data_IF_422129086252
#
_entry.id   IF_422129086252
#
_cell.length_a   1.000
_cell.length_b   1.000
_cell.length_c   1.000
_cell.angle_alpha   90.00
_cell.angle_beta   90.00
_cell.angle_gamma   90.00
#
_symmetry.space_group_name_H-M   'P 1'
#
loop_
_entity.id
_entity.type
_entity.pdbx_description
1 polymer ?
#
# COMPACT_ATOMS: atom_id res chain seq x y z
N UNK A 1 0.34 -54.27 48.32
CA UNK A 1 1.96 -54.47 47.31
C UNK A 1 1.63 -53.45 46.75
N UNK A 2 2.55 -51.72 47.08
CA UNK A 2 2.34 -50.60 46.46
C UNK A 2 3.10 -50.51 45.73
N UNK A 3 2.44 -49.92 43.98
CA UNK A 3 3.13 -50.17 43.02
C UNK A 3 3.50 -48.88 42.37
N UNK A 4 4.62 -48.33 43.09
CA UNK A 4 5.23 -46.78 42.85
C UNK A 4 5.28 -46.83 41.20
N UNK A 5 4.91 -45.99 40.69
CA UNK A 5 4.58 -45.68 38.84
C UNK A 5 6.04 -44.22 38.41
N UNK A 6 6.40 -44.80 37.86
CA UNK A 6 7.56 -43.21 36.99
C UNK A 6 7.04 -42.14 36.90
N UNK A 7 7.83 -41.32 37.01
CA UNK A 7 7.38 -39.77 37.56
C UNK A 7 7.70 -39.49 35.47
N UNK A 8 5.71 -39.02 35.05
CA UNK A 8 5.83 -38.54 34.09
C UNK A 8 6.24 -37.55 33.53
N UNK A 9 7.07 -37.64 31.81
CA UNK A 9 7.93 -36.34 31.46
C UNK A 9 6.88 -35.27 31.53
N UNK A 10 7.41 -34.21 31.98
CA UNK A 10 6.39 -33.12 31.64
C UNK A 10 6.19 -33.10 29.91
N UNK A 11 5.18 -32.58 29.67
CA UNK A 11 5.01 -32.24 28.19
C UNK A 11 5.18 -30.86 28.27
N UNK A 12 6.41 -30.93 26.91
CA UNK A 12 7.21 -29.87 26.43
C UNK A 12 6.22 -28.60 25.56
N UNK A 13 6.30 -27.52 25.58
CA UNK A 13 5.61 -26.55 25.63
C UNK A 13 4.37 -26.69 24.43
N UNK A 14 3.11 -26.36 24.28
CA UNK A 14 2.49 -26.57 23.13
C UNK A 14 2.65 -25.49 22.01
N UNK A 15 3.39 -25.99 20.40
CA UNK A 15 3.77 -25.11 19.48
C UNK A 15 2.47 -24.85 18.79
N UNK A 16 1.23 -25.70 19.14
CA UNK A 16 0.30 -25.41 17.91
C UNK A 16 0.13 -23.64 18.74
N UNK A 17 -0.57 -23.89 19.73
CA UNK A 17 -0.90 -22.11 20.45
C UNK A 17 -0.30 -20.73 19.97
N UNK A 18 1.49 -21.38 19.70
CA UNK A 18 1.66 -20.31 19.84
C UNK A 18 1.61 -20.20 18.28
N UNK A 19 1.96 -21.27 17.19
CA UNK A 19 1.61 -21.03 15.92
C UNK A 19 0.43 -20.45 15.29
N UNK A 20 -0.78 -20.55 15.97
CA UNK A 20 -2.38 -20.04 16.42
C UNK A 20 -2.22 -18.14 16.43
N UNK A 21 -1.06 -17.80 16.89
CA UNK A 21 -1.36 -16.18 17.79
C UNK A 21 -0.11 -16.00 16.39
N UNK A 22 1.11 -16.57 16.01
CA UNK A 22 1.79 -15.68 15.16
C UNK A 22 1.28 -15.62 13.42
N UNK A 23 0.49 -17.05 13.41
CA UNK A 23 -0.02 -17.04 12.30
C UNK A 23 -1.52 -15.98 11.80
N UNK A 24 -2.33 -15.83 12.92
CA UNK A 24 -3.22 -14.50 13.40
C UNK A 24 -3.01 -13.24 13.30
N UNK A 25 -1.49 -12.76 13.55
CA UNK A 25 -1.10 -11.88 13.82
C UNK A 25 -0.13 -11.63 11.88
N UNK A 26 0.42 -12.19 11.16
CA UNK A 26 1.05 -12.59 9.89
C UNK A 26 -0.61 -11.44 8.80
N UNK A 27 -1.47 -12.64 9.39
CA UNK A 27 -3.06 -12.28 8.55
C UNK A 27 -3.59 -11.03 8.63
N UNK A 28 -3.32 -10.35 10.27
CA UNK A 28 -3.67 -9.46 10.48
C UNK A 28 -2.83 -7.88 9.76
N UNK A 29 -1.60 -8.47 10.24
CA UNK A 29 -0.82 -7.39 8.93
C UNK A 29 -1.02 -7.26 7.26
N UNK A 30 -1.29 -8.81 7.12
CA UNK A 30 -1.80 -8.44 5.72
C UNK A 30 -2.69 -7.93 5.44
N UNK A 31 -3.98 -8.18 5.74
CA UNK A 31 -5.10 -7.28 5.52
C UNK A 31 -5.12 -5.87 5.50
N UNK A 32 -4.11 -5.36 6.67
CA UNK A 32 -4.07 -3.93 6.97
C UNK A 32 -3.02 -3.23 6.23
N UNK A 33 -2.07 -4.49 5.76
CA UNK A 33 -0.82 -3.84 5.34
C UNK A 33 -1.32 -2.67 3.96
N UNK A 34 -1.92 -1.95 3.81
CA UNK A 34 -1.93 -0.82 2.62
C UNK A 34 -1.15 0.08 2.66
N UNK A 35 0.33 -0.03 2.02
CA UNK A 35 0.82 1.18 1.98
C UNK A 35 0.63 1.68 0.86
N UNK A 36 -0.13 3.20 0.66
CA UNK A 36 -0.73 3.74 0.33
C UNK A 36 0.45 4.71 0.06
N UNK A 37 0.98 5.28 -1.43
CA UNK A 37 1.92 6.45 -2.01
C UNK A 37 1.74 7.31 -1.18
N UNK A 38 2.64 8.18 -0.06
CA UNK A 38 2.61 9.16 -0.39
C UNK A 38 1.95 10.25 -1.35
N UNK A 39 1.75 11.53 -1.75
CA UNK A 39 1.70 12.22 -2.47
C UNK A 39 2.64 12.70 -2.38
N UNK A 40 3.52 13.73 -4.02
CA UNK A 40 4.63 14.49 -4.17
C UNK A 40 5.11 15.34 -3.68
N UNK A 41 3.67 16.00 -2.94
CA UNK A 41 3.47 17.54 -2.86
C UNK A 41 2.37 17.78 -1.77
N UNK A 42 1.92 18.25 -1.30
CA UNK A 42 0.42 18.83 -0.52
C UNK A 42 -0.56 19.31 -1.47
N UNK A 43 -1.66 18.74 -2.09
CA UNK A 43 -3.01 18.81 -2.61
C UNK A 43 -3.99 18.68 -2.08
N UNK A 44 -4.73 19.70 -2.93
CA UNK A 44 -5.84 20.05 -2.74
C UNK A 44 -6.99 19.43 -3.40
N UNK A 45 -7.73 18.62 -3.90
CA UNK A 45 -8.38 17.97 -4.75
C UNK A 45 -9.67 18.83 -5.46
N UNK A 46 -9.72 19.46 -6.04
CA UNK A 46 -11.06 19.77 -6.41
C UNK A 46 -12.17 19.31 -6.85
N UNK A 47 -13.48 20.18 -6.65
CA UNK A 47 -14.75 19.03 -6.79
C UNK A 47 -15.03 18.43 -8.07
N UNK A 48 -15.18 17.17 -8.15
CA UNK A 48 -14.91 16.14 -8.94
C UNK A 48 -17.06 15.96 -9.09
N UNK A 49 -17.56 15.83 -10.56
CA UNK A 49 -18.65 15.99 -10.25
C UNK A 49 -18.49 14.39 -11.17
N UNK A 50 -16.88 13.76 -11.55
CA UNK A 50 -16.87 12.54 -12.38
C UNK A 50 -17.73 10.87 -11.30
N UNK A 51 -18.33 10.63 -11.92
CA UNK A 51 -18.94 8.92 -10.87
C UNK A 51 -17.96 8.02 -11.26
N UNK A 52 -16.69 7.78 -12.18
CA UNK A 52 -15.28 7.27 -12.54
C UNK A 52 -14.61 7.10 -10.87
N UNK A 53 -14.58 5.88 -10.49
CA UNK A 53 -13.85 5.32 -9.63
C UNK A 53 -12.60 5.41 -9.83
N UNK A 54 -11.97 6.35 -8.65
CA UNK A 54 -10.03 6.42 -8.92
C UNK A 54 -9.78 5.40 -8.48
N UNK A 55 -8.51 4.89 -9.23
CA UNK A 55 -7.95 4.05 -8.87
C UNK A 55 -6.48 3.76 -10.33
N UNK A 56 -6.75 4.40 -10.92
CA UNK A 56 -5.33 3.63 -12.17
C UNK A 56 -4.16 3.50 -11.21
N UNK A 57 -3.28 2.83 -12.12
CA UNK A 57 -2.12 2.42 -11.06
C UNK A 57 -0.94 3.49 -11.35
N UNK A 58 -0.91 4.46 -12.11
CA UNK A 58 -0.64 5.68 -12.52
C UNK A 58 -1.21 6.97 -12.24
N UNK A 59 -0.63 7.50 -11.67
CA UNK A 59 -1.16 8.94 -11.35
C UNK A 59 -0.27 9.92 -11.43
N UNK A 60 -0.98 10.82 -12.82
CA UNK A 60 0.21 12.40 -12.67
C UNK A 60 -0.09 13.29 -11.98
N UNK A 61 0.45 14.43 -10.93
CA UNK A 61 -0.05 14.90 -10.01
C UNK A 61 0.56 16.51 -10.78
N UNK A 62 -0.13 17.01 -10.19
CA UNK A 62 -0.11 18.86 -10.72
C UNK A 62 -0.45 19.68 -9.63
N UNK A 63 0.85 19.97 -9.18
CA UNK A 63 0.74 21.47 -7.91
C UNK A 63 -0.15 22.57 -8.34
N UNK A 64 -0.67 23.39 -7.41
CA UNK A 64 -1.21 24.94 -7.73
C UNK A 64 -0.52 25.63 -8.48
N UNK A 65 1.17 25.34 -8.48
CA UNK A 65 1.77 26.17 -9.23
C UNK A 65 2.64 25.71 -10.74
N UNK A 66 1.82 24.44 -10.82
CA UNK A 66 2.10 23.96 -12.41
C UNK A 66 2.92 23.09 -12.24
N UNK A 67 3.66 22.31 -10.71
CA UNK A 67 4.93 21.10 -11.12
C UNK A 67 4.01 20.40 -11.11
N UNK A 68 4.84 19.60 -12.03
CA UNK A 68 4.58 17.64 -12.65
C UNK A 68 5.51 17.27 -11.72
N UNK A 69 4.33 15.96 -10.98
CA UNK A 69 5.65 14.70 -10.92
C UNK A 69 5.02 13.54 -10.79
N UNK A 70 5.22 12.46 -11.87
CA UNK A 70 5.04 11.26 -11.90
C UNK A 70 6.63 10.20 -11.47
N UNK A 71 5.76 9.28 -10.57
CA UNK A 71 6.24 8.62 -10.31
C UNK A 71 8.13 9.19 -9.91
N UNK A 72 8.81 8.73 -9.87
CA UNK A 72 10.52 9.47 -9.77
C UNK A 72 10.68 11.01 -10.65
N UNK A 73 10.06 11.04 -11.30
CA UNK A 73 10.25 12.12 -12.35
C UNK A 73 9.70 13.41 -11.77
N UNK A 74 9.86 14.61 -12.32
CA UNK A 74 9.64 15.98 -12.00
C UNK A 74 9.38 16.96 -12.83
N UNK A 75 8.75 18.02 -13.24
CA UNK A 75 9.07 18.62 -14.13
C UNK A 75 8.71 18.56 -15.36
N UNK A 76 9.64 18.90 -16.66
CA UNK A 76 9.41 18.44 -17.90
C UNK A 76 10.11 17.00 -18.14
N UNK A 77 10.72 16.60 -16.64
CA UNK A 77 11.07 15.43 -17.23
C UNK A 77 10.20 14.36 -17.09
N UNK A 78 9.29 14.39 -16.57
CA UNK A 78 7.73 13.82 -16.52
C UNK A 78 7.35 13.76 -18.21
N UNK A 79 7.68 14.35 -18.54
CA UNK A 79 6.94 14.48 -20.38
C UNK A 79 7.79 13.18 -20.79
N UNK A 80 9.35 12.85 -20.89
CA UNK A 80 10.19 11.73 -21.10
C UNK A 80 9.75 10.33 -20.90
N UNK A 81 9.41 10.86 -19.52
CA UNK A 81 9.24 9.70 -18.56
C UNK A 81 7.94 8.72 -19.01
N UNK A 82 6.98 9.70 -19.38
CA UNK A 82 5.41 9.33 -19.93
C UNK A 82 5.45 8.46 -21.67
N UNK A 83 6.03 9.05 -22.09
CA UNK A 83 6.38 8.83 -23.36
C UNK A 83 7.40 7.18 -23.38
N UNK A 84 8.32 6.77 -22.17
CA UNK A 84 8.62 5.83 -22.04
C UNK A 84 7.70 4.55 -21.55
N UNK A 85 6.53 4.98 -21.21
CA UNK A 85 5.29 3.96 -20.60
C UNK A 85 5.26 3.11 -21.49
N UNK A 86 5.16 1.69 -21.20
CA UNK A 86 5.26 0.22 -22.26
C UNK A 86 3.68 0.20 -22.07
N UNK A 87 2.96 0.91 -22.95
CA UNK A 87 1.20 0.35 -22.74
C UNK A 87 0.75 1.80 -22.70
N UNK A 88 -0.63 1.92 -23.14
CA UNK A 88 -1.71 2.38 -23.08
C UNK A 88 -2.74 2.49 -22.04
N UNK A 89 -2.68 2.06 -20.80
CA UNK A 89 -3.16 2.30 -19.78
C UNK A 89 -3.65 3.71 -19.29
N UNK A 90 -4.52 3.56 -18.90
CA UNK A 90 -4.73 4.94 -18.64
C UNK A 90 -4.28 5.80 -17.53
N UNK A 91 -3.97 7.30 -17.70
CA UNK A 91 -3.22 7.78 -16.13
C UNK A 91 -4.14 8.75 -15.70
N UNK A 92 -4.19 8.75 -14.58
CA UNK A 92 -5.12 9.57 -13.65
C UNK A 92 -4.13 10.94 -13.31
N UNK A 93 -4.64 11.83 -13.35
CA UNK A 93 -4.18 13.07 -13.18
C UNK A 93 -5.22 13.80 -11.64
N UNK A 94 -3.89 14.04 -11.27
CA UNK A 94 -4.90 14.98 -10.02
C UNK A 94 -3.74 16.12 -9.62
N UNK A 95 -5.30 16.89 -9.95
CA UNK A 95 -4.60 18.51 -9.69
C UNK A 95 -5.41 19.10 -8.85
N UNK A 96 -4.10 19.89 -8.55
CA UNK A 96 -5.10 20.90 -6.69
C UNK A 96 -5.87 21.87 -7.50
N UNK A 97 -6.59 22.00 -6.89
CA UNK A 97 -7.74 22.63 -6.69
C UNK A 97 -7.38 24.23 -7.13
N UNK A 98 -6.37 24.86 -7.05
CA UNK A 98 -6.24 26.28 -6.74
C UNK A 98 -5.05 26.25 -8.27
N UNK A 99 -4.96 25.44 -9.00
CA UNK A 99 -4.13 25.22 -10.68
C UNK A 99 -4.96 26.33 -11.27
#
# INVERSE_FOLDING_TARGET
MRIDMPPRKPRGESIIPMINVVFLLLIFFLLTAQISQPTPFPLTPPDSRSDTAAGAPDVLYVSAQGELAWNAARGEAVWAALAAQVGTDPVEIRADAAL
#
